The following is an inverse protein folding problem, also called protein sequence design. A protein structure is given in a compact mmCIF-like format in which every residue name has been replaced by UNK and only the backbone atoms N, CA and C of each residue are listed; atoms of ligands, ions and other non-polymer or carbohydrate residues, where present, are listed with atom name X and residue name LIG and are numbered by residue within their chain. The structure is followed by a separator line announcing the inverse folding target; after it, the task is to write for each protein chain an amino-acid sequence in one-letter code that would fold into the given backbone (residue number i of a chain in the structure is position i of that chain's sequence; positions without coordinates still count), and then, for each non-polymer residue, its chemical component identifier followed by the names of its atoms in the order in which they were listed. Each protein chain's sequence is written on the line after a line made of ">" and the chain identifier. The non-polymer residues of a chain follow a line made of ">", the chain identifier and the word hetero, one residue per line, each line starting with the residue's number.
data_IF_560582571048
#
_entry.id   IF_560582571048
#
_cell.length_a   1.000
_cell.length_b   1.000
_cell.length_c   1.000
_cell.angle_alpha   90.00
_cell.angle_beta   90.00
_cell.angle_gamma   90.00
#
_symmetry.space_group_name_H-M   'P 1'
#
loop_
_entity.id
_entity.type
_entity.pdbx_description
1 polymer ?
#
# COMPACT_ATOMS: atom_id res chain seq x y z
N UNK A 1 0.08 10.75 14.15
CA UNK A 1 0.54 10.95 12.55
C UNK A 1 -0.61 10.19 11.33
N UNK A 2 -1.09 10.77 10.35
CA UNK A 2 -1.72 9.39 9.52
C UNK A 2 -0.62 9.07 8.76
N UNK A 3 -0.99 7.54 8.68
CA UNK A 3 0.05 6.56 8.03
C UNK A 3 -0.51 5.99 6.85
N UNK A 4 -0.21 6.18 5.74
CA UNK A 4 -0.99 5.90 4.57
C UNK A 4 -0.11 4.10 4.10
N UNK A 5 -0.80 3.35 3.19
CA UNK A 5 -0.03 2.60 2.11
C UNK A 5 -1.37 2.81 0.90
N UNK A 6 -0.21 2.46 -0.04
CA UNK A 6 -0.63 2.76 -1.38
C UNK A 6 0.07 1.65 -2.04
N UNK A 7 -1.11 0.55 -2.76
CA UNK A 7 -0.45 -0.38 -3.36
C UNK A 7 -1.48 0.09 -4.98
N UNK A 8 -0.22 0.15 -6.00
CA UNK A 8 -0.91 0.25 -7.20
C UNK A 8 0.30 -0.44 -8.46
N UNK A 9 -0.24 -1.52 -9.00
CA UNK A 9 0.59 -2.09 -10.08
C UNK A 9 0.57 -1.16 -11.22
N UNK A 10 2.09 -0.59 -11.27
CA UNK A 10 2.93 -0.55 -12.24
C UNK A 10 3.31 1.35 -12.41
N UNK A 11 2.45 1.90 -11.15
CA UNK A 11 2.79 3.02 -11.46
C UNK A 11 3.11 4.24 -10.29
N UNK A 12 4.05 3.73 -9.28
CA UNK A 12 3.70 3.83 -7.72
C UNK A 12 3.72 5.89 -7.42
N UNK A 13 4.46 6.54 -8.58
CA UNK A 13 4.79 7.90 -8.28
C UNK A 13 3.92 9.10 -8.09
N UNK A 14 2.60 8.67 -8.96
CA UNK A 14 1.17 9.75 -9.22
C UNK A 14 0.93 10.29 -7.62
N UNK A 15 0.69 9.32 -7.14
CA UNK A 15 0.15 9.44 -5.80
C UNK A 15 1.11 9.56 -4.74
N UNK A 16 2.15 9.12 -4.42
CA UNK A 16 2.67 9.08 -3.53
C UNK A 16 3.66 10.72 -3.46
N UNK A 17 3.72 11.33 -5.01
CA UNK A 17 4.17 12.40 -4.77
C UNK A 17 2.88 13.31 -4.55
N UNK A 18 2.05 13.40 -5.11
CA UNK A 18 0.71 14.07 -4.56
C UNK A 18 0.56 13.84 -3.45
N UNK A 19 0.54 13.32 -2.29
CA UNK A 19 0.22 13.12 -1.59
C UNK A 19 1.66 13.90 -0.25
N UNK A 20 2.72 13.14 -0.40
CA UNK A 20 4.14 14.10 0.28
C UNK A 20 4.26 15.14 -0.68
N UNK A 21 3.58 16.26 -1.44
CA UNK A 21 3.56 17.67 -2.03
C UNK A 21 2.08 18.49 -0.68
N UNK A 22 0.99 17.76 -0.54
CA UNK A 22 0.05 18.01 0.08
C UNK A 22 0.30 18.09 1.83
N UNK A 23 1.55 17.50 2.26
CA UNK A 23 2.39 17.56 3.81
C UNK A 23 1.35 15.83 4.22
N UNK A 24 1.31 15.34 3.43
CA UNK A 24 0.98 13.96 4.00
C UNK A 24 2.64 13.27 4.19
N UNK A 25 2.94 12.87 5.25
CA UNK A 25 4.05 12.01 5.62
C UNK A 25 3.96 10.85 6.12
N UNK A 26 4.75 9.99 6.19
CA UNK A 26 4.37 8.41 6.29
C UNK A 26 3.89 7.44 5.47
N UNK A 27 3.94 7.57 4.22
CA UNK A 27 3.55 7.28 2.87
C UNK A 27 4.65 5.54 2.55
N UNK A 28 3.66 4.82 2.76
CA UNK A 28 4.48 3.66 2.15
C UNK A 28 3.79 3.14 0.98
N UNK A 29 4.70 2.98 -0.28
CA UNK A 29 4.67 2.42 -1.30
C UNK A 29 4.94 1.35 -1.86
N UNK A 30 3.93 0.13 -1.81
CA UNK A 30 4.54 -1.48 -1.81
C UNK A 30 4.91 -1.91 -3.69
N UNK A 31 5.12 -2.46 -3.89
CA UNK A 31 5.38 -3.50 -5.19
C UNK A 31 5.30 -4.87 -5.00
N UNK A 32 4.89 -5.77 -5.90
CA UNK A 32 5.77 -7.02 -5.67
C UNK A 32 7.11 -6.93 -6.79
N UNK A 33 7.51 -6.17 -7.72
CA UNK A 33 7.99 -6.16 -8.86
C UNK A 33 9.17 -5.14 -7.85
N UNK A 34 10.56 -5.74 -8.14
CA UNK A 34 11.54 -4.91 -7.83
C UNK A 34 12.05 -3.96 -8.59
N UNK A 35 11.89 -4.01 -9.95
CA UNK A 35 12.26 -3.12 -10.70
C UNK A 35 11.27 -1.70 -11.01
N UNK A 36 9.92 -1.99 -10.46
CA UNK A 36 9.10 -0.79 -10.32
C UNK A 36 9.29 -0.23 -9.15
N UNK A 37 9.92 -0.96 -7.87
CA UNK A 37 10.31 -0.08 -6.59
C UNK A 37 11.63 0.81 -6.84
N UNK A 38 12.29 -0.10 -7.62
CA UNK A 38 13.59 0.71 -8.07
C UNK A 38 13.17 1.96 -9.01
N UNK A 39 12.56 1.47 -10.07
CA UNK A 39 12.19 3.20 -10.76
C UNK A 39 11.38 4.11 -9.80
N UNK A 40 10.56 3.70 -9.19
CA UNK A 40 9.83 4.62 -8.27
C UNK A 40 10.95 5.04 -7.09
N UNK A 41 12.16 4.38 -6.38
CA UNK A 41 13.07 5.37 -5.81
C UNK A 41 13.44 6.64 -6.73
N UNK A 42 14.00 5.86 -7.69
CA UNK A 42 15.01 6.96 -8.57
C UNK A 42 13.79 8.38 -9.06
N UNK A 43 13.02 8.37 -8.99
CA UNK A 43 11.72 9.81 -9.43
C UNK A 43 11.50 10.33 -7.84
N UNK A 44 11.34 9.20 -6.32
CA UNK A 44 11.48 10.18 -5.78
C UNK A 44 12.91 10.63 -5.26
N UNK A 45 13.82 10.02 -4.97
CA UNK A 45 15.47 11.10 -5.28
C UNK A 45 15.08 12.12 -6.12
N UNK A 46 14.82 12.00 -7.89
CA UNK A 46 14.94 12.84 -8.22
C UNK A 46 14.02 14.35 -8.26
N UNK A 47 13.21 13.90 -7.49
CA UNK A 47 11.98 15.01 -7.21
C UNK A 47 12.55 15.67 -5.43
N UNK A 48 12.80 15.23 -4.61
CA UNK A 48 13.59 15.52 -3.48
C UNK A 48 12.12 15.34 -2.81
N UNK A 49 11.48 13.92 -2.86
CA UNK A 49 10.91 13.63 -1.80
C UNK A 49 11.57 12.94 -0.41
N UNK A 50 11.72 12.96 0.65
CA UNK A 50 12.07 12.91 1.59
C UNK A 50 11.03 11.92 2.62
N UNK A 51 9.77 11.70 3.16
CA UNK A 51 8.90 11.29 3.30
C UNK A 51 8.24 9.80 3.08
N UNK A 52 9.03 9.11 2.26
CA UNK A 52 8.30 8.07 1.64
C UNK A 52 9.27 6.87 1.91
N UNK A 53 8.51 5.75 1.98
CA UNK A 53 9.20 4.49 1.96
C UNK A 53 8.27 3.88 1.09
N UNK A 54 9.80 2.83 0.20
CA UNK A 54 9.47 2.00 -0.40
C UNK A 54 9.85 0.28 -0.17
N UNK A 55 9.04 -0.85 -0.44
CA UNK A 55 9.15 -1.69 -0.06
C UNK A 55 8.97 -2.69 -1.03
N UNK A 56 9.84 -3.92 -1.71
CA UNK A 56 9.17 -4.84 -2.58
C UNK A 56 8.48 -6.06 -1.25
N UNK A 57 6.84 -6.32 -1.81
CA UNK A 57 6.45 -6.65 -0.68
C UNK A 57 4.98 -7.45 -2.17
N UNK A 58 5.02 -8.68 -1.85
CA UNK A 58 3.56 -9.22 -2.21
C UNK A 58 2.75 -9.37 -1.23
N UNK A 59 1.62 -8.14 -2.00
CA UNK A 59 0.10 -8.33 -1.45
C UNK A 59 -0.58 -9.45 -1.01
N UNK A 60 -0.24 -10.39 -2.10
CA UNK A 60 -1.49 -11.69 -1.39
C UNK A 60 -0.69 -12.61 -0.51
N UNK A 61 0.77 -12.60 -0.06
CA UNK A 61 1.25 -12.97 0.89
C UNK A 61 2.60 -12.13 2.09
N UNK A 62 1.60 -10.88 2.51
CA UNK A 62 2.27 -9.42 2.65
C UNK A 62 3.38 -10.53 4.23
N UNK A 63 4.76 -9.36 4.15
CA UNK A 63 4.92 -9.73 5.67
C UNK A 63 4.45 -9.55 6.80
N UNK A 64 4.44 -10.07 7.60
CA UNK A 64 3.60 -9.67 9.08
C UNK A 64 4.65 -8.34 9.83
N UNK A 65 5.25 -7.78 9.04
CA UNK A 65 5.93 -6.24 9.57
C UNK A 65 5.14 -5.23 9.15
N UNK A 66 4.35 -5.52 8.19
CA UNK A 66 3.69 -4.07 7.40
C UNK A 66 2.15 -4.05 8.36
N UNK A 67 2.26 -3.56 9.18
CA UNK A 67 1.04 -3.02 9.56
C UNK A 67 0.43 -1.58 10.57
N UNK A 68 -0.79 -1.29 11.12
CA UNK A 68 -0.32 -0.15 11.55
C UNK A 68 -1.44 1.22 10.49
N UNK A 69 -1.51 0.94 9.20
CA UNK A 69 -1.94 1.93 8.42
C UNK A 69 -3.26 2.14 8.60
N UNK A 70 -3.69 3.36 8.63
CA UNK A 70 -5.04 4.51 8.98
C UNK A 70 -5.89 4.09 7.22
N UNK A 71 -5.15 4.22 6.53
CA UNK A 71 -5.68 4.41 5.22
C UNK A 71 -4.96 3.48 4.10
N UNK A 72 -5.27 2.52 3.16
CA UNK A 72 -4.95 1.31 1.99
C UNK A 72 -5.79 2.32 1.28
N UNK A 73 -4.80 3.16 0.00
CA UNK A 73 -5.11 3.40 -1.15
C UNK A 73 -5.17 2.20 -2.78
N UNK A 74 -5.86 1.52 -3.21
CA UNK A 74 -5.95 0.62 -3.88
C UNK A 74 -5.96 1.67 -5.49
N UNK A 75 -5.13 1.19 -6.20
CA UNK A 75 -5.27 1.66 -7.74
C UNK A 75 -5.09 0.35 -8.64
N UNK A 76 -6.02 -0.47 -9.10
CA UNK A 76 -6.18 -1.57 -10.09
C UNK A 76 -5.58 -2.50 -9.60
N UNK A 77 -4.95 -2.76 -8.00
CA UNK A 77 -4.63 -3.97 -7.82
C UNK A 77 -5.57 -4.89 -7.20
N UNK A 78 -6.50 -4.73 -6.77
CA UNK A 78 -8.08 -5.74 -6.56
C UNK A 78 -8.04 -5.85 -8.01
N UNK A 79 -8.58 -5.42 -9.06
CA UNK A 79 -9.10 -5.38 -10.20
C UNK A 79 -8.29 -6.36 -10.76
N UNK A 80 -6.56 -6.09 -10.91
CA UNK A 80 -5.87 -6.87 -11.71
C UNK A 80 -5.68 -8.59 -10.61
N UNK A 81 -6.16 -8.49 -9.86
CA UNK A 81 -6.42 -9.88 -8.90
C UNK A 81 -7.37 -10.42 -9.62
N UNK A 82 -8.46 -9.79 -9.74
CA UNK A 82 -9.82 -9.88 -9.38
C UNK A 82 -9.82 -11.01 -11.20
N UNK A 83 -9.37 -9.86 -12.42
CA UNK A 83 -9.12 -10.50 -13.56
C UNK A 83 -8.33 -11.61 -13.93
N UNK A 84 -7.87 -11.92 -12.65
CA UNK A 84 -6.11 -13.17 -12.53
C UNK A 84 -6.96 -14.60 -13.36
N UNK A 85 -6.83 -15.12 -14.32
CA UNK A 85 -7.34 -16.03 -14.87
C UNK A 85 -7.09 -17.21 -13.81
N UNK A 86 -6.02 -17.39 -13.34
CA UNK A 86 -5.94 -18.73 -12.21
C UNK A 86 -6.68 -18.40 -11.04
N UNK A 87 -7.35 -18.85 -10.25
CA UNK A 87 -7.69 -19.15 -8.76
C UNK A 87 -7.99 -17.41 -8.39
N UNK A 88 -8.90 -16.68 -8.88
CA UNK A 88 -9.52 -15.33 -8.97
C UNK A 88 -10.08 -15.28 -7.52
N UNK A 89 -10.54 -16.29 -7.23
CA UNK A 89 -12.06 -16.42 -6.05
C UNK A 89 -10.95 -16.14 -4.52
N UNK A 90 -9.80 -16.97 -4.87
CA UNK A 90 -9.46 -17.45 -3.70
C UNK A 90 -8.10 -16.44 -3.07
N UNK A 91 -7.79 -15.93 -4.90
CA UNK A 91 -6.63 -14.75 -4.75
C UNK A 91 -7.48 -13.20 -4.40
N UNK A 92 -8.52 -13.09 -4.12
CA UNK A 92 -9.46 -12.12 -3.79
C UNK A 92 -9.89 -12.36 -1.94
N UNK A 93 -9.86 -13.63 -1.76
CA UNK A 93 -9.77 -13.59 -0.24
C UNK A 93 -8.44 -13.79 0.50
N UNK A 94 -7.63 -13.81 -0.16
CA UNK A 94 -5.96 -13.36 0.40
C UNK A 94 -5.79 -12.10 -0.14
N UNK A 95 -6.59 -11.33 -1.05
CA UNK A 95 -6.12 -9.78 -0.62
C UNK A 95 -7.24 -8.96 0.27
N UNK A 96 -8.40 -9.66 0.79
CA UNK A 96 -9.07 -9.02 1.74
C UNK A 96 -8.41 -9.52 3.20
N UNK A 97 -8.09 -10.32 3.24
CA UNK A 97 -7.10 -10.97 4.31
C UNK A 97 -6.16 -10.29 4.74
N UNK A 98 -5.30 -9.84 3.55
CA UNK A 98 -4.30 -9.08 3.65
C UNK A 98 -4.36 -7.76 4.42
N UNK A 99 -5.71 -7.04 3.32
CA UNK A 99 -6.03 -5.82 3.54
C UNK A 99 -6.20 -5.79 4.99
N UNK A 100 -6.92 -6.59 5.78
CA UNK A 100 -7.82 -6.75 6.83
C UNK A 100 -6.57 -6.85 7.93
N UNK A 101 -5.09 -7.35 7.72
CA UNK A 101 -4.08 -7.24 8.44
C UNK A 101 -2.68 -5.98 8.23
N UNK A 102 -3.33 -5.08 7.45
CA UNK A 102 -2.46 -3.92 7.22
C UNK A 102 -3.00 -3.09 7.99
N UNK A 103 -4.24 -2.84 8.04
CA UNK A 103 -5.55 -1.79 8.32
C UNK A 103 -5.23 -1.56 9.95
N UNK A 104 -5.25 -0.39 10.51
CA UNK A 104 -5.37 -0.45 12.17
C UNK A 104 -6.84 -0.63 12.32
N UNK A 105 -7.19 -1.73 12.97
CA UNK A 105 -8.73 -1.63 13.67
C UNK A 105 -9.12 -0.46 14.40
N UNK A 106 -9.70 0.63 14.76
CA UNK A 106 -9.79 1.59 15.45
C UNK A 106 -10.81 0.61 16.55
N UNK A 107 -9.75 0.58 17.52
CA UNK A 107 -10.36 -0.19 19.00
C UNK A 107 -11.64 0.91 19.05
N UNK A 108 -12.86 0.30 18.79
CA UNK A 108 -14.59 0.45 19.68
C UNK A 108 -13.95 0.67 20.74
N UNK A 109 -14.15 2.21 21.42
CA UNK A 109 -14.07 3.01 22.00
C UNK A 109 -15.43 2.48 22.86
N UNK A 110 -14.52 1.09 23.64
CA UNK A 110 -15.44 0.39 25.20
C UNK A 110 -14.85 1.50 25.94
N UNK A 111 -16.31 2.27 26.13
CA UNK A 111 -16.28 3.63 27.17
C UNK A 111 -17.52 4.30 27.17
N UNK A 112 -18.81 3.97 27.79
CA UNK A 112 -18.76 4.12 29.28
C UNK A 112 -20.12 3.46 29.75
N UNK A 113 -20.37 2.45 30.80
CA UNK A 113 -21.38 2.39 31.67
C UNK A 113 -21.57 1.38 32.75
#
# INVERSE_FOLDING_TARGET
>A
MLQCLILELEMVFSWLNLLAKFGFSNITGIDYSPSAIQLSGNIIEKEGLSNINLKVEDFLNISTKLSGFHICIDKGTFDAISLNPDNAVEKRKQYVKSLSSVLRVKAQRNNIG
#
